data_IF_460355798258
#
_entry.id   IF_460355798258
#
_cell.length_a   1.000
_cell.length_b   1.000
_cell.length_c   1.000
_cell.angle_alpha   90.00
_cell.angle_beta   90.00
_cell.angle_gamma   90.00
#
_symmetry.space_group_name_H-M   'P 1'
#
loop_
_entity.id
_entity.type
_entity.pdbx_description
1 polymer ?
#
# COMPACT_ATOMS: atom_id res chain seq x y z
N UNK A 1 26.81 -35.31 -60.79
CA UNK A 1 27.91 -34.17 -60.23
C UNK A 1 26.34 -32.89 -59.62
N UNK A 2 25.31 -33.63 -59.04
CA UNK A 2 24.55 -32.65 -58.48
C UNK A 2 24.35 -32.64 -57.02
N UNK A 3 24.65 -31.51 -56.47
CA UNK A 3 25.24 -31.55 -55.26
C UNK A 3 23.82 -30.81 -54.51
N UNK A 4 23.55 -31.49 -53.34
CA UNK A 4 22.13 -31.01 -52.81
C UNK A 4 22.75 -30.20 -51.39
N UNK A 5 21.71 -28.98 -51.43
CA UNK A 5 22.51 -27.67 -50.26
C UNK A 5 21.55 -27.91 -49.14
N UNK A 6 21.41 -28.72 -48.36
CA UNK A 6 20.32 -28.55 -47.20
C UNK A 6 21.04 -27.38 -46.21
N UNK A 7 20.05 -26.28 -46.79
CA UNK A 7 19.76 -25.11 -45.83
C UNK A 7 18.94 -25.41 -44.40
N UNK A 8 19.56 -25.77 -43.34
CA UNK A 8 19.05 -25.47 -42.10
C UNK A 8 19.14 -24.09 -41.21
N UNK A 9 17.21 -23.32 -41.88
CA UNK A 9 17.62 -22.59 -41.33
C UNK A 9 17.35 -22.72 -39.33
N UNK A 10 18.31 -22.68 -38.60
CA UNK A 10 18.16 -22.52 -37.28
C UNK A 10 16.95 -20.96 -36.92
N UNK A 11 15.61 -21.51 -36.32
CA UNK A 11 15.36 -20.37 -35.40
C UNK A 11 16.17 -19.65 -33.98
N UNK A 12 16.18 -18.16 -34.18
CA UNK A 12 16.61 -17.73 -33.36
C UNK A 12 14.91 -17.55 -32.42
N UNK A 13 15.02 -18.39 -31.14
CA UNK A 13 13.99 -17.69 -30.35
C UNK A 13 14.82 -17.09 -29.92
N UNK A 14 14.16 -15.27 -30.29
CA UNK A 14 14.77 -14.37 -28.52
C UNK A 14 13.68 -14.55 -27.80
N UNK A 15 14.15 -14.92 -27.16
CA UNK A 15 13.37 -14.58 -25.47
C UNK A 15 13.36 -13.01 -25.32
N UNK A 16 12.36 -12.80 -25.38
CA UNK A 16 11.36 -11.89 -24.26
C UNK A 16 12.04 -11.80 -22.88
N UNK A 17 12.71 -11.03 -22.38
CA UNK A 17 12.73 -10.55 -21.12
C UNK A 17 11.55 -10.27 -20.79
N UNK A 18 10.48 -10.34 -20.21
CA UNK A 18 9.42 -9.46 -19.63
C UNK A 18 9.64 -9.12 -18.47
N UNK A 19 10.66 -7.48 -18.29
CA UNK A 19 10.87 -7.06 -17.19
C UNK A 19 9.84 -7.06 -15.89
N UNK A 20 10.00 -7.63 -15.02
CA UNK A 20 9.48 -8.06 -14.03
C UNK A 20 9.07 -6.47 -13.18
N UNK A 21 7.41 -5.90 -13.34
CA UNK A 21 7.31 -4.79 -12.89
C UNK A 21 7.29 -4.48 -11.02
N UNK A 22 7.66 -4.13 -10.71
CA UNK A 22 8.22 -3.58 -8.91
C UNK A 22 6.88 -3.97 -8.46
N UNK A 23 6.52 -4.57 -7.57
CA UNK A 23 5.50 -4.88 -6.68
C UNK A 23 4.85 -4.40 -5.46
N UNK A 24 4.08 -3.97 -4.73
CA UNK A 24 4.06 -3.65 -3.38
C UNK A 24 5.17 -4.28 -2.39
N UNK A 25 4.62 -5.52 -2.74
CA UNK A 25 5.90 -6.38 -1.73
C UNK A 25 7.49 -7.11 -2.04
N UNK A 26 7.85 -5.49 -3.01
CA UNK A 26 8.97 -5.62 -2.90
C UNK A 26 9.70 -4.61 -1.96
N UNK A 27 9.05 -3.78 -1.35
CA UNK A 27 9.52 -2.63 -0.46
C UNK A 27 9.44 -2.99 1.06
N UNK A 28 10.12 -3.00 1.64
CA UNK A 28 10.95 -2.97 2.92
C UNK A 28 10.70 -1.01 4.03
N UNK A 29 9.78 -1.10 4.69
CA UNK A 29 9.69 -0.28 4.82
C UNK A 29 9.98 -0.36 7.12
N UNK A 30 9.93 0.67 7.74
CA UNK A 30 10.44 0.64 9.38
C UNK A 30 9.14 0.54 9.99
N UNK A 31 8.72 -0.37 10.84
CA UNK A 31 7.39 0.14 11.86
C UNK A 31 7.81 1.28 12.35
N UNK A 32 6.29 1.41 13.75
CA UNK A 32 6.22 2.39 14.12
C UNK A 32 7.45 2.68 15.52
N UNK A 33 7.86 1.45 15.59
CA UNK A 33 8.83 0.79 16.58
C UNK A 33 10.57 1.03 16.02
N UNK A 34 10.57 1.34 14.73
CA UNK A 34 11.87 1.44 14.35
C UNK A 34 12.05 -0.04 13.89
N UNK A 35 11.78 -1.36 13.76
CA UNK A 35 11.59 -2.49 13.54
C UNK A 35 11.76 -2.34 11.59
N UNK A 36 12.96 -2.93 10.86
CA UNK A 36 12.69 -3.21 9.62
C UNK A 36 11.50 -4.38 9.41
N UNK A 37 10.42 -4.01 8.45
CA UNK A 37 9.61 -4.48 8.45
C UNK A 37 9.50 -4.74 6.75
N UNK A 38 9.39 -6.19 6.19
CA UNK A 38 9.49 -6.84 4.72
C UNK A 38 7.51 -6.62 4.32
N UNK A 39 7.61 -5.88 3.38
CA UNK A 39 5.70 -6.04 2.82
C UNK A 39 5.55 -7.42 2.32
N UNK A 40 7.23 -8.28 1.73
CA UNK A 40 7.12 -9.84 1.58
C UNK A 40 6.03 -10.54 1.81
N UNK A 41 6.40 -10.41 3.39
CA UNK A 41 5.68 -11.32 4.23
C UNK A 41 4.13 -11.09 4.53
N UNK A 42 3.56 -10.48 3.30
CA UNK A 42 2.02 -10.12 3.35
C UNK A 42 1.62 -10.60 2.05
N UNK A 43 2.34 -11.20 1.25
CA UNK A 43 2.24 -11.90 -0.03
C UNK A 43 1.11 -13.07 0.21
N UNK A 44 -0.02 -12.84 -0.71
CA UNK A 44 -1.28 -13.63 -1.13
C UNK A 44 -2.43 -12.96 0.24
N UNK A 45 -1.91 -11.41 0.34
CA UNK A 45 -3.21 -10.90 0.85
C UNK A 45 -3.52 -9.46 0.67
N UNK A 46 -4.81 -8.82 0.54
CA UNK A 46 -5.14 -7.74 0.35
C UNK A 46 -4.28 -6.65 1.50
N UNK A 47 -4.46 -5.95 1.32
CA UNK A 47 -3.74 -4.47 1.96
C UNK A 47 -4.03 -3.61 1.18
N UNK A 48 -4.60 -3.00 2.68
CA UNK A 48 -5.00 -1.43 2.62
C UNK A 48 -3.91 -0.59 3.23
N UNK A 49 -3.19 0.15 2.24
CA UNK A 49 -2.39 1.31 3.17
C UNK A 49 -2.98 2.55 3.54
N UNK A 50 -3.15 3.25 4.27
CA UNK A 50 -3.50 4.38 4.94
C UNK A 50 -2.16 5.57 5.41
N UNK A 51 -2.88 6.40 5.09
CA UNK A 51 -1.55 7.68 5.35
C UNK A 51 -2.79 8.48 6.65
N UNK A 52 -2.25 8.15 7.79
CA UNK A 52 -2.80 8.49 9.16
C UNK A 52 -2.51 10.01 9.60
N UNK A 53 -2.97 10.23 10.48
CA UNK A 53 -3.62 11.53 11.02
C UNK A 53 -3.76 11.54 12.56
N UNK A 54 -3.07 12.21 13.27
CA UNK A 54 -3.77 12.28 14.88
C UNK A 54 -4.52 13.18 15.52
N UNK A 55 -4.40 14.55 14.85
CA UNK A 55 -5.22 16.01 14.97
C UNK A 55 -5.90 16.38 13.69
N UNK A 56 -6.73 15.17 12.94
CA UNK A 56 -7.51 15.35 11.67
C UNK A 56 -8.64 15.54 11.83
N UNK A 57 -9.79 15.95 11.45
CA UNK A 57 -11.02 15.56 11.22
C UNK A 57 -11.66 14.27 10.86
N UNK A 58 -10.77 13.35 10.08
CA UNK A 58 -10.96 12.19 10.12
C UNK A 58 -10.23 10.88 10.78
N UNK A 59 -9.90 11.39 11.68
CA UNK A 59 -9.06 10.72 12.61
C UNK A 59 -9.96 9.36 13.59
N UNK A 60 -11.57 10.18 13.74
CA UNK A 60 -12.57 9.14 14.13
C UNK A 60 -12.52 7.56 13.03
N UNK A 61 -11.72 7.66 12.12
CA UNK A 61 -12.10 6.77 11.46
C UNK A 61 -10.59 5.86 11.67
N UNK A 62 -9.76 5.73 12.54
CA UNK A 62 -9.59 4.87 13.32
C UNK A 62 -10.54 3.41 14.17
N UNK A 63 -11.42 4.09 14.52
CA UNK A 63 -12.83 3.19 14.84
C UNK A 63 -12.83 2.13 14.20
N UNK A 64 -13.45 2.38 12.65
CA UNK A 64 -13.96 1.96 11.82
C UNK A 64 -13.35 1.10 11.31
N UNK A 65 -11.31 1.61 11.05
CA UNK A 65 -10.44 1.02 10.52
C UNK A 65 -10.12 -0.42 11.56
N UNK A 66 -10.50 -0.22 12.29
CA UNK A 66 -9.64 -1.00 13.85
C UNK A 66 -10.61 -2.20 13.48
N UNK A 67 -12.40 -1.85 13.86
CA UNK A 67 -13.10 -2.89 13.33
C UNK A 67 -12.90 -3.43 11.86
N UNK A 68 -12.86 -2.84 10.95
CA UNK A 68 -12.47 -3.47 9.82
C UNK A 68 -11.72 -4.38 9.88
N UNK A 69 -10.64 -4.56 10.64
CA UNK A 69 -8.90 -5.00 10.47
C UNK A 69 -9.49 -6.88 11.44
N UNK A 70 -10.33 -5.93 12.73
CA UNK A 70 -10.79 -7.44 13.55
C UNK A 70 -11.82 -8.15 12.78
N UNK A 71 -12.71 -7.89 11.80
CA UNK A 71 -13.69 -8.35 10.78
C UNK A 71 -13.12 -9.87 10.24
N UNK A 72 -11.88 -9.08 9.54
CA UNK A 72 -11.15 -9.29 8.38
C UNK A 72 -10.25 -9.88 8.20
N UNK A 73 -8.73 -9.68 9.05
CA UNK A 73 -7.81 -10.01 9.08
C UNK A 73 -7.57 -11.60 9.16
N UNK A 74 -8.23 -12.30 9.34
CA UNK A 74 -8.48 -14.03 9.36
C UNK A 74 -8.74 -14.34 8.45
N UNK A 75 -8.92 -13.22 7.47
CA UNK A 75 -9.52 -13.81 5.64
C UNK A 75 -8.59 -13.25 4.64
N UNK A 76 -7.28 -13.02 5.06
CA UNK A 76 -5.66 -13.00 4.06
C UNK A 76 -6.29 -11.00 3.37
N UNK A 77 -6.87 -10.09 4.61
CA UNK A 77 -6.68 -9.12 4.89
C UNK A 77 -5.64 -8.27 5.78
N UNK A 78 -5.18 -7.34 5.21
CA UNK A 78 -4.31 -7.03 6.43
C UNK A 78 -4.67 -5.35 6.06
N UNK A 79 -4.53 -3.98 6.94
CA UNK A 79 -4.52 -2.73 7.19
C UNK A 79 -2.83 -2.73 7.34
N UNK A 80 -2.32 -1.47 7.20
CA UNK A 80 -0.96 -0.98 7.39
C UNK A 80 -1.58 0.51 7.49
N UNK A 81 -0.86 1.28 8.45
CA UNK A 81 -0.81 2.88 9.11
C UNK A 81 0.09 3.43 8.68
N UNK A 82 0.22 4.27 7.87
CA UNK A 82 1.42 5.33 8.14
C UNK A 82 1.26 6.35 8.16
N UNK A 83 1.36 7.15 9.60
CA UNK A 83 1.25 8.35 10.00
C UNK A 83 2.07 9.47 8.87
N UNK A 84 1.68 10.51 9.01
CA UNK A 84 2.02 11.45 8.08
C UNK A 84 2.16 13.21 8.24
N UNK A 85 2.80 14.29 8.17
CA UNK A 85 2.29 15.22 8.76
C UNK A 85 2.37 16.04 7.11
N UNK A 86 2.04 15.85 6.22
CA UNK A 86 2.10 16.24 5.16
C UNK A 86 1.26 17.61 5.08
N UNK A 87 -0.04 17.37 5.72
CA UNK A 87 -1.63 17.47 5.72
C UNK A 87 -1.85 18.32 7.21
N UNK A 88 -2.00 20.21 6.98
CA UNK A 88 -2.28 20.62 8.00
C UNK A 88 -1.00 20.47 9.39
N UNK A 89 -0.10 20.16 9.17
CA UNK A 89 0.63 19.79 10.75
C UNK A 89 0.03 18.92 11.17
N UNK A 90 -0.99 17.74 10.79
CA UNK A 90 -2.07 17.65 11.98
C UNK A 90 -1.27 16.09 12.11
N UNK A 91 0.09 15.52 12.18
CA UNK A 91 0.84 14.58 12.78
C UNK A 91 2.08 14.68 13.47
N UNK A 92 2.08 16.19 14.37
CA UNK A 92 3.33 17.05 14.65
C UNK A 92 4.15 15.51 15.64
N UNK A 93 3.77 15.40 16.16
CA UNK A 93 4.12 14.15 17.12
C UNK A 93 5.22 13.11 16.56
N UNK A 94 5.92 12.74 17.28
CA UNK A 94 7.20 11.53 17.37
C UNK A 94 6.37 9.95 17.21
N UNK A 95 6.97 9.35 16.29
CA UNK A 95 6.60 7.66 16.13
C UNK A 95 6.08 7.06 17.69
N UNK A 96 6.45 7.56 19.23
CA UNK A 96 6.29 6.87 20.36
C UNK A 96 4.88 7.89 20.36
N UNK A 97 5.08 8.94 20.24
CA UNK A 97 3.62 9.82 20.02
C UNK A 97 2.81 9.13 19.95
N UNK A 98 2.80 9.03 18.79
CA UNK A 98 1.68 8.44 17.80
C UNK A 98 1.37 6.89 17.79
N UNK A 99 1.96 6.35 18.35
CA UNK A 99 1.80 4.66 19.09
C UNK A 99 0.86 5.23 20.35
N UNK A 100 1.13 5.74 21.22
CA UNK A 100 0.52 5.96 22.35
C UNK A 100 -0.75 6.35 21.95
N UNK A 101 -0.54 7.47 21.19
CA UNK A 101 -2.36 8.02 20.85
C UNK A 101 -2.93 6.91 20.21
N UNK A 102 -2.61 6.59 18.97
CA UNK A 102 -3.44 5.33 18.01
C UNK A 102 -3.83 3.89 18.78
N UNK A 103 -2.96 3.27 20.28
CA UNK A 103 -3.34 2.37 20.66
C UNK A 103 -4.41 2.97 22.27
N UNK A 104 -3.89 4.14 22.91
CA UNK A 104 -4.92 4.16 24.22
C UNK A 104 -6.23 5.21 23.79
N UNK A 105 -5.99 6.16 22.54
CA UNK A 105 -7.47 6.52 21.76
C UNK A 105 -8.38 5.44 20.89
N UNK A 106 -8.01 5.01 20.68
CA UNK A 106 -8.32 3.95 19.54
C UNK A 106 -8.47 2.51 19.49
N UNK A 107 -7.36 1.68 20.19
CA UNK A 107 -7.38 0.38 20.73
C UNK A 107 -7.14 -0.25 19.17
N UNK A 108 -5.91 0.87 18.52
CA UNK A 108 -5.39 0.15 17.12
C UNK A 108 -4.54 -0.74 17.65
N UNK A 109 -4.56 -1.72 16.61
CA UNK A 109 -4.16 -3.41 16.60
C UNK A 109 -3.22 -3.79 15.62
N UNK A 110 -3.98 -3.04 14.14
CA UNK A 110 -3.30 -3.43 12.67
C UNK A 110 -1.79 -2.43 12.68
N UNK A 111 -0.36 -3.32 12.36
CA UNK A 111 0.68 -2.24 11.84
C UNK A 111 0.40 -1.31 11.71
N UNK A 112 1.34 -0.21 12.44
CA UNK A 112 1.72 0.94 12.30
C UNK A 112 3.06 1.02 11.83
N UNK A 113 2.96 1.34 10.78
CA UNK A 113 4.59 2.22 10.25
C UNK A 113 5.16 3.70 10.70
N UNK A 114 7.05 3.80 10.90
CA UNK A 114 6.78 4.86 10.94
C UNK A 114 6.35 6.07 10.55
N UNK A 115 6.36 7.69 10.78
CA UNK A 115 5.94 8.77 9.97
C UNK A 115 6.92 8.88 8.99
N UNK A 116 6.49 9.26 7.27
CA UNK A 116 6.62 9.37 6.28
C UNK A 116 6.52 10.24 5.64
N UNK A 117 7.10 10.90 4.93
CA UNK A 117 6.42 11.91 4.38
C UNK A 117 5.80 11.57 2.46
N UNK A 118 4.24 11.77 2.43
CA UNK A 118 4.03 10.78 1.66
C UNK A 118 3.43 11.54 0.37
N UNK A 119 3.46 13.13 0.10
CA UNK A 119 4.09 13.90 -0.78
C UNK A 119 4.73 14.95 -0.76
N UNK A 120 5.60 15.36 -1.65
CA UNK A 120 6.11 16.56 -1.94
C UNK A 120 7.80 16.17 -2.68
N UNK A 121 8.78 16.55 -2.61
CA UNK A 121 9.92 16.18 -3.07
C UNK A 121 10.62 15.10 -1.90
N UNK A 122 10.53 14.75 -0.98
CA UNK A 122 10.68 14.27 0.21
C UNK A 122 10.05 12.51 -0.09
N UNK A 123 8.97 12.54 -0.95
CA UNK A 123 8.32 11.41 -1.20
C UNK A 123 8.84 10.21 -0.66
N UNK A 124 8.26 9.50 -0.08
CA UNK A 124 8.70 8.12 0.70
C UNK A 124 8.18 7.25 -1.25
N UNK A 125 9.71 6.13 -0.97
CA UNK A 125 10.03 5.33 -2.44
C UNK A 125 8.60 4.29 -2.52
N UNK A 126 7.68 4.16 -1.43
CA UNK A 126 6.42 3.05 -1.21
C UNK A 126 5.52 4.44 -1.73
N UNK A 127 4.82 5.66 -1.02
CA UNK A 127 3.95 6.44 -1.89
C UNK A 127 4.61 6.96 -3.24
N UNK A 128 5.39 7.16 -3.44
CA UNK A 128 5.67 7.19 -4.90
C UNK A 128 5.52 6.27 -5.93
N UNK A 129 5.79 5.26 -5.58
CA UNK A 129 5.37 4.23 -6.53
C UNK A 129 3.52 3.82 -6.31
N UNK A 130 2.95 4.16 -5.12
CA UNK A 130 1.45 4.39 -4.88
C UNK A 130 0.71 5.49 -5.49
N UNK A 131 1.19 6.22 -6.70
CA UNK A 131 1.29 7.54 -6.85
C UNK A 131 1.56 7.74 -8.51
N UNK A 132 2.38 7.03 -9.13
CA UNK A 132 2.83 6.78 -10.06
C UNK A 132 2.52 5.98 -11.29
N UNK A 133 2.02 5.66 -12.35
CA UNK A 133 1.50 4.95 -12.91
C UNK A 133 2.83 4.10 -14.03
N UNK A 134 3.38 4.92 -14.15
CA UNK A 134 4.99 4.74 -14.62
C UNK A 134 5.78 3.51 -13.67
N UNK A 135 5.56 3.37 -12.41
CA UNK A 135 6.09 2.51 -11.19
C UNK A 135 5.54 1.55 -10.69
N UNK A 136 3.87 1.58 -10.70
CA UNK A 136 2.70 1.15 -10.43
C UNK A 136 2.16 0.13 -11.63
N UNK A 137 2.32 0.76 -12.41
CA UNK A 137 1.55 0.14 -13.78
C UNK A 137 0.13 -0.07 -14.19
N UNK A 138 -0.55 0.94 -13.49
CA UNK A 138 -2.21 0.92 -12.94
C UNK A 138 -2.61 2.02 -13.09
N UNK A 139 -2.09 2.96 -12.36
CA UNK A 139 -2.69 4.75 -12.63
C UNK A 139 -1.70 5.49 -12.19
N UNK A 140 -1.96 6.65 -12.39
CA UNK A 140 -1.74 8.06 -11.70
C UNK A 140 -2.71 8.22 -10.37
N UNK A 141 -2.23 8.99 -9.20
CA UNK A 141 -2.56 9.19 -8.09
C UNK A 141 -2.17 10.14 -7.11
N UNK A 142 -2.57 11.01 -6.87
CA UNK A 142 -2.32 12.32 -5.71
C UNK A 142 -2.85 11.70 -4.45
N UNK A 143 -1.92 12.32 -3.33
CA UNK A 143 -2.52 11.99 -1.89
C UNK A 143 -3.20 13.30 -1.65
N UNK A 144 -4.33 13.40 -1.46
CA UNK A 144 -5.27 14.63 -1.91
C UNK A 144 -5.42 15.08 -0.43
N UNK A 145 -5.35 14.24 0.77
CA UNK A 145 -5.11 14.50 2.44
C UNK A 145 -5.08 13.22 3.04
N UNK A 146 -5.03 13.13 4.29
CA UNK A 146 -4.78 12.21 5.54
C UNK A 146 -6.27 11.51 5.37
N UNK A 147 -5.56 10.24 5.63
CA UNK A 147 -7.03 9.15 5.76
C UNK A 147 -7.12 8.63 3.85
N UNK A 148 -6.28 8.96 3.59
CA UNK A 148 -6.62 8.04 1.73
C UNK A 148 -6.25 6.88 2.02
N UNK A 149 -6.41 5.88 1.03
CA UNK A 149 -6.48 4.30 1.15
C UNK A 149 -6.38 4.02 -0.12
N UNK A 150 -5.20 3.38 -0.18
CA UNK A 150 -4.74 2.26 -1.33
C UNK A 150 -4.94 1.32 -1.21
N UNK A 151 -5.62 0.44 -2.09
CA UNK A 151 -5.98 -0.83 -2.16
C UNK A 151 -5.04 -2.11 -3.12
N UNK A 152 -4.68 -2.84 -2.48
CA UNK A 152 -3.13 -3.43 -2.78
C UNK A 152 -4.12 -4.99 -2.35
N UNK A 153 -4.05 -5.79 -3.91
CA UNK A 153 -4.22 -7.38 -3.95
C UNK A 153 -3.52 -7.88 -3.42
N UNK A 154 -4.14 -9.46 -3.46
CA UNK A 154 -2.99 -10.67 -2.93
C UNK A 154 -1.68 -10.66 -4.09
N UNK A 155 -1.58 -10.33 -4.78
CA UNK A 155 0.05 -10.24 -5.74
C UNK A 155 0.66 -9.18 -5.50
N UNK A 156 -0.20 -7.90 -5.00
CA UNK A 156 0.91 -6.70 -4.46
C UNK A 156 0.26 -5.94 -5.69
N UNK A 157 -0.53 -5.90 -6.63
CA UNK A 157 -0.96 -4.92 -7.29
C UNK A 157 -1.31 -3.76 -6.83
N UNK A 158 -1.72 -2.66 -7.76
CA UNK A 158 -2.52 -1.83 -6.94
C UNK A 158 -4.02 -2.05 -7.51
N UNK A 159 -4.87 -1.79 -7.02
CA UNK A 159 -6.19 -2.04 -7.76
C UNK A 159 -6.53 -0.63 -7.90
N UNK A 160 -7.24 0.12 -6.83
CA UNK A 160 -8.18 0.85 -6.56
C UNK A 160 -7.58 2.11 -5.06
N UNK A 161 -7.82 2.94 -5.37
CA UNK A 161 -7.99 4.57 -4.43
C UNK A 161 -9.01 4.76 -3.77
N UNK A 162 -9.38 4.66 -2.72
CA UNK A 162 -10.26 5.45 -1.88
C UNK A 162 -10.05 6.72 -1.06
N UNK A 163 -10.65 7.99 -1.50
CA UNK A 163 -10.62 9.40 -0.63
C UNK A 163 -10.73 9.47 0.94
N UNK A 164 -10.70 10.24 1.16
CA UNK A 164 -10.67 10.43 2.84
C UNK A 164 -12.40 10.58 3.27
N UNK A 165 -12.82 10.79 2.06
CA UNK A 165 -14.52 11.16 2.69
C UNK A 165 -15.25 10.12 2.06
N UNK A 166 -14.50 9.02 2.00
CA UNK A 166 -15.46 7.31 1.23
C UNK A 166 -14.61 6.42 2.84
N UNK A 167 -15.80 6.29 3.49
CA UNK A 167 -15.80 5.26 4.87
C UNK A 167 -15.05 4.40 4.79
N UNK A 168 -14.14 3.72 5.51
CA UNK A 168 -13.44 2.87 5.50
C UNK A 168 -14.45 1.41 5.19
N UNK A 169 -15.47 1.13 5.88
CA UNK A 169 -16.00 0.12 5.48
C UNK A 169 -17.49 0.39 4.55
N UNK A 170 -16.97 1.08 3.77
CA UNK A 170 -17.73 1.25 2.17
C UNK A 170 -18.58 0.21 1.44
N UNK A 171 -19.40 -0.16 1.23
CA UNK A 171 -19.62 -1.22 0.48
C UNK A 171 -18.42 -1.67 -0.64
N UNK A 172 -18.32 -0.61 -0.94
CA UNK A 172 -17.59 -0.90 -2.12
C UNK A 172 -16.16 -1.75 -1.81
N UNK A 173 -15.28 -1.04 -1.00
CA UNK A 173 -14.23 -1.69 0.13
C UNK A 173 -14.68 -3.08 0.72
N UNK A 174 -16.13 -3.17 1.40
CA UNK A 174 -16.41 -4.65 2.00
C UNK A 174 -16.43 -5.50 0.40
N UNK A 175 -16.83 -5.31 -0.37
CA UNK A 175 -17.22 -5.83 -1.58
C UNK A 175 -15.25 -6.42 -2.43
N UNK A 176 -14.45 -5.24 -2.33
CA UNK A 176 -12.83 -5.59 -2.51
C UNK A 176 -12.29 -6.86 -1.48
N UNK A 177 -12.41 -6.44 -0.38
CA UNK A 177 -12.06 -7.09 0.49
C UNK A 177 -12.32 -8.82 0.63
N UNK A 178 -13.87 -9.04 0.28
CA UNK A 178 -14.44 -10.46 0.40
C UNK A 178 -14.41 -11.01 -1.28
N UNK A 179 -13.91 -10.30 -2.49
CA UNK A 179 -13.09 -10.70 -3.64
C UNK A 179 -14.57 -10.93 -4.55
N UNK A 180 -15.60 -9.88 -3.99
CA UNK A 180 -17.05 -9.99 -5.23
C UNK A 180 -17.21 -8.86 -6.43
#
# INVERSE_FOLDING_TARGET
MKTILLLSFGLLTAGIAVAQSKTFFDFTVKSIDGSVYSLSQLKGKKVMVVNTASKCGFTPQYETLQKLYQDYKDKNFIIIGFPANNFGSQEPGTNKEIREFCTSKYSVTFPMMEKISVKGDDINPLYKWLTSKSENGVMDSEVKWNFQKYLIDENGKLVDVAYSKEKPDSERIIKWIMGN
#
